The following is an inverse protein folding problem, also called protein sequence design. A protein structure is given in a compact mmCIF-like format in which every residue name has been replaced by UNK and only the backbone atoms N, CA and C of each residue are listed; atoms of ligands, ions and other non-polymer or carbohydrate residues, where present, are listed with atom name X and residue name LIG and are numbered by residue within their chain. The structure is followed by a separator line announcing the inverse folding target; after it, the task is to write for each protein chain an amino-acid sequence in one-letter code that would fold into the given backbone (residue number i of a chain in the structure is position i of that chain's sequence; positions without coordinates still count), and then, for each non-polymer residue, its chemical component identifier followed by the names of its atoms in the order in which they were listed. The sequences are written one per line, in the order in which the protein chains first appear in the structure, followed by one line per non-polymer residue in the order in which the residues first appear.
data_IF_317992478780
#
_entry.id   IF_317992478780
#
_cell.length_a   1.000
_cell.length_b   1.000
_cell.length_c   1.000
_cell.angle_alpha   90.00
_cell.angle_beta   90.00
_cell.angle_gamma   90.00
#
_symmetry.space_group_name_H-M   'P 1'
#
loop_
_entity.id
_entity.type
_entity.pdbx_description
1 polymer ?
#
# COMPACT_ATOMS: atom_id res chain seq x y z
N UNK A 1 -8.65 13.62 9.85
CA UNK A 1 -9.09 14.31 11.05
C UNK A 1 -9.36 13.28 12.17
N UNK A 2 -9.52 12.12 12.30
CA UNK A 2 -9.88 11.25 13.38
C UNK A 2 -8.43 10.81 13.75
N UNK A 3 -7.73 10.79 12.68
CA UNK A 3 -6.03 10.22 13.29
C UNK A 3 -5.24 11.27 13.83
N UNK A 4 -5.50 12.67 13.48
CA UNK A 4 -4.94 13.58 13.82
C UNK A 4 -5.79 13.93 15.66
N UNK A 5 -6.64 13.72 15.92
CA UNK A 5 -7.80 13.65 17.07
C UNK A 5 -6.65 12.37 18.09
N UNK A 6 -6.85 11.18 17.51
CA UNK A 6 -6.56 9.98 17.90
C UNK A 6 -5.09 10.35 18.70
N UNK A 7 -4.05 10.91 17.74
CA UNK A 7 -2.58 11.66 18.37
C UNK A 7 -2.58 12.37 18.82
N UNK A 8 -3.27 13.85 18.82
CA UNK A 8 -3.49 14.58 20.34
C UNK A 8 -3.73 13.94 21.59
N UNK A 9 -4.50 13.02 21.35
CA UNK A 9 -5.45 12.26 22.41
C UNK A 9 -4.16 11.64 23.36
N UNK A 10 -3.49 11.09 22.58
CA UNK A 10 -2.40 10.12 22.90
C UNK A 10 -0.88 10.33 23.61
N UNK A 11 -0.40 11.70 22.63
CA UNK A 11 0.61 12.43 22.71
C UNK A 11 0.16 13.53 23.63
N UNK A 12 -0.55 13.63 24.28
CA UNK A 12 -0.90 15.08 24.95
C UNK A 12 0.19 15.04 26.49
N UNK A 13 0.68 16.25 26.56
CA UNK A 13 2.07 16.15 27.55
C UNK A 13 3.06 15.52 27.28
N UNK A 14 2.76 14.66 26.14
CA UNK A 14 4.60 13.98 25.45
C UNK A 14 5.58 14.82 25.09
N UNK A 15 4.26 15.66 23.50
CA UNK A 15 5.24 16.23 22.33
C UNK A 15 3.78 16.80 22.18
N UNK A 16 4.43 17.86 21.15
CA UNK A 16 3.43 18.65 20.47
C UNK A 16 2.78 18.10 18.98
N UNK A 17 1.40 18.08 18.95
CA UNK A 17 1.43 17.77 17.72
C UNK A 17 1.27 18.58 16.47
N UNK A 18 1.87 19.30 15.13
CA UNK A 18 1.06 19.90 14.42
C UNK A 18 1.06 19.77 13.22
N UNK A 19 -0.30 20.38 12.84
CA UNK A 19 -0.81 19.70 11.28
C UNK A 19 -0.31 20.82 10.25
N UNK A 20 0.11 20.10 9.40
CA UNK A 20 0.82 21.56 7.98
C UNK A 20 -0.22 21.44 7.21
N UNK A 21 -1.51 22.23 7.44
CA UNK A 21 -2.55 22.70 6.60
C UNK A 21 -2.07 23.12 5.19
N UNK A 22 -0.69 23.60 5.19
CA UNK A 22 -0.24 25.14 4.18
C UNK A 22 0.35 23.91 3.21
N UNK A 23 0.58 22.69 3.29
CA UNK A 23 1.79 22.38 2.31
C UNK A 23 0.53 20.95 1.20
N UNK A 24 1.10 20.65 0.19
CA UNK A 24 0.72 20.31 -0.89
C UNK A 24 1.77 18.98 -0.81
N UNK A 25 1.37 17.89 -1.27
CA UNK A 25 1.93 16.18 -1.64
C UNK A 25 1.97 16.20 -3.20
N UNK A 26 3.52 15.76 -3.66
CA UNK A 26 2.90 15.27 -4.81
C UNK A 26 3.94 14.25 -4.73
N UNK A 27 3.53 12.99 -5.72
CA UNK A 27 4.43 11.71 -6.35
C UNK A 27 4.82 11.68 -7.41
N UNK A 28 5.95 11.39 -7.09
CA UNK A 28 7.07 11.09 -8.85
C UNK A 28 7.17 9.82 -8.86
N UNK A 29 7.11 9.05 -9.38
CA UNK A 29 7.01 7.13 -9.33
C UNK A 29 7.56 6.94 -10.56
N UNK A 30 8.12 6.26 -10.39
CA UNK A 30 8.41 4.81 -11.49
C UNK A 30 10.26 4.91 -11.89
N UNK A 31 10.51 4.10 -12.77
CA UNK A 31 11.84 3.63 -12.88
C UNK A 31 12.65 4.64 -13.74
N UNK A 32 12.54 5.77 -14.16
CA UNK A 32 13.00 7.20 -14.21
C UNK A 32 13.13 8.25 -13.07
N UNK A 33 12.14 8.07 -12.24
CA UNK A 33 12.24 9.32 -11.00
C UNK A 33 13.18 9.82 -10.39
N UNK A 34 14.20 8.41 -9.94
CA UNK A 34 15.32 9.07 -9.67
C UNK A 34 16.47 9.60 -10.19
N UNK A 35 16.62 9.35 -11.32
CA UNK A 35 17.47 10.11 -12.64
C UNK A 35 16.74 12.04 -12.60
N UNK A 36 15.19 11.86 -12.67
CA UNK A 36 14.91 12.93 -12.94
C UNK A 36 14.94 13.72 -12.01
N UNK A 37 15.14 13.54 -10.66
CA UNK A 37 14.90 13.80 -9.01
C UNK A 37 16.36 14.51 -8.91
N UNK A 38 17.37 13.37 -9.33
CA UNK A 38 19.27 13.61 -9.09
C UNK A 38 19.60 15.05 -10.19
N UNK A 39 18.65 15.09 -11.12
CA UNK A 39 18.85 16.55 -12.16
C UNK A 39 18.23 18.04 -11.07
N UNK A 40 17.26 17.81 -10.62
CA UNK A 40 16.51 18.64 -10.11
C UNK A 40 17.03 18.74 -8.18
N UNK A 41 17.52 17.81 -7.65
CA UNK A 41 18.13 17.96 -6.73
C UNK A 41 19.53 16.99 -6.19
N UNK A 42 20.44 16.99 -6.65
CA UNK A 42 21.55 15.79 -6.72
C UNK A 42 21.67 15.23 -5.39
N UNK A 43 21.50 15.87 -4.35
CA UNK A 43 21.85 14.89 -3.09
C UNK A 43 20.49 14.13 -2.89
N UNK A 44 19.48 14.06 -3.81
CA UNK A 44 18.68 12.73 -3.56
C UNK A 44 19.18 11.43 -4.19
N UNK A 45 20.29 11.77 -5.12
CA UNK A 45 21.27 10.80 -5.78
C UNK A 45 21.12 8.93 -4.55
N UNK A 46 22.17 10.16 -3.28
CA UNK A 46 22.47 9.00 -2.16
C UNK A 46 21.42 8.50 -1.36
N UNK A 47 19.93 8.82 -1.58
CA UNK A 47 18.83 8.44 -0.71
C UNK A 47 18.63 7.11 -1.10
N UNK A 48 18.09 5.98 -0.05
CA UNK A 48 17.59 5.00 -0.44
C UNK A 48 16.47 5.08 0.06
N UNK A 49 15.23 3.86 0.03
CA UNK A 49 13.93 3.42 0.18
C UNK A 49 14.00 3.75 1.97
N UNK A 50 13.00 4.83 1.81
CA UNK A 50 12.46 5.08 3.09
C UNK A 50 13.28 6.33 4.16
N UNK A 51 14.44 6.86 3.37
CA UNK A 51 14.84 7.65 3.74
C UNK A 51 14.37 9.28 3.45
N UNK A 52 14.24 10.16 4.30
CA UNK A 52 13.71 11.57 3.85
C UNK A 52 14.88 12.94 4.11
N UNK A 53 14.48 13.26 3.59
CA UNK A 53 15.76 14.93 3.51
C UNK A 53 14.81 16.11 3.38
N UNK A 54 15.00 17.31 3.74
CA UNK A 54 14.70 18.58 3.06
C UNK A 54 15.36 18.77 2.02
N UNK A 55 15.22 19.67 1.00
CA UNK A 55 15.89 19.87 -0.29
C UNK A 55 14.86 21.18 -1.08
N UNK A 56 15.75 21.68 -1.62
CA UNK A 56 15.09 22.82 -2.09
C UNK A 56 14.62 22.57 -3.83
N UNK A 57 13.35 22.86 -3.92
CA UNK A 57 13.01 22.39 -5.68
C UNK A 57 12.00 23.85 -5.84
N UNK A 58 12.49 24.22 -7.04
CA UNK A 58 11.48 25.64 -7.78
C UNK A 58 11.58 26.44 -6.84
N UNK A 59 12.58 26.84 -6.23
CA UNK A 59 12.93 27.94 -5.38
C UNK A 59 12.02 27.59 -3.86
N UNK A 60 11.71 26.51 -3.44
CA UNK A 60 10.69 26.16 -2.64
C UNK A 60 11.28 25.15 -1.07
N UNK A 61 11.54 25.23 -0.21
CA UNK A 61 11.61 24.43 1.30
C UNK A 61 10.76 23.05 0.73
N UNK A 62 11.15 21.84 0.41
CA UNK A 62 10.88 20.40 0.38
C UNK A 62 11.02 19.62 1.67
N UNK A 63 9.93 18.70 2.04
CA UNK A 63 10.26 17.71 2.87
C UNK A 63 10.05 16.43 1.95
N UNK A 64 11.16 15.83 1.35
CA UNK A 64 10.88 14.35 0.56
C UNK A 64 11.01 13.05 1.20
N UNK A 65 10.43 11.99 0.76
CA UNK A 65 10.56 10.78 0.83
C UNK A 65 10.88 10.01 -0.31
N UNK A 66 11.80 9.11 -0.18
CA UNK A 66 12.33 7.97 -1.28
C UNK A 66 11.31 7.00 -0.99
N UNK A 67 9.66 7.24 -1.40
CA UNK A 67 9.22 5.94 -1.34
C UNK A 67 7.87 6.27 -2.23
N UNK A 68 6.76 5.81 -1.68
CA UNK A 68 5.90 5.43 -3.22
C UNK A 68 4.52 4.30 -2.76
N UNK A 69 3.36 4.32 -3.39
CA UNK A 69 2.60 3.51 -3.12
C UNK A 69 2.28 2.83 -4.96
N UNK A 70 3.12 2.69 -5.62
CA UNK A 70 3.40 2.05 -7.07
C UNK A 70 3.83 0.54 -7.41
N UNK A 71 5.27 0.27 -5.84
CA UNK A 71 5.88 -1.05 -6.13
C UNK A 71 7.14 -0.95 -6.67
N UNK A 72 7.20 0.61 -7.84
CA UNK A 72 8.31 0.91 -7.96
C UNK A 72 9.08 2.05 -7.59
N UNK A 73 10.50 2.63 -7.57
CA UNK A 73 11.07 3.54 -6.85
C UNK A 73 10.55 4.69 -7.13
N UNK A 74 10.98 6.08 -6.72
CA UNK A 74 10.08 7.15 -6.73
C UNK A 74 10.54 8.12 -5.09
N UNK A 75 9.57 9.23 -5.43
CA UNK A 75 9.30 10.12 -4.33
C UNK A 75 8.18 10.72 -3.96
N UNK A 76 8.00 11.08 -3.15
CA UNK A 76 7.11 11.93 -2.14
C UNK A 76 6.76 12.83 -2.24
N UNK A 77 6.63 14.12 -2.18
CA UNK A 77 7.06 15.55 -2.33
C UNK A 77 6.62 16.19 -1.64
N UNK A 78 6.59 16.82 -0.38
CA UNK A 78 5.67 17.93 0.77
C UNK A 78 6.29 19.62 0.27
N UNK A 79 5.17 20.06 -0.45
CA UNK A 79 5.70 21.35 -0.90
C UNK A 79 4.62 22.45 -0.12
N UNK A 80 5.44 23.59 0.15
CA UNK A 80 4.16 24.49 0.20
C UNK A 80 3.33 24.88 -0.40
N UNK A 81 1.64 24.97 -0.14
CA UNK A 81 0.78 25.30 -1.13
C UNK A 81 1.00 26.25 -2.45
N UNK A 82 1.67 27.50 -1.73
CA UNK A 82 2.09 28.27 -3.09
C UNK A 82 3.10 27.82 -3.78
N UNK A 83 3.92 26.82 -3.62
CA UNK A 83 4.42 26.53 -4.64
C UNK A 83 4.51 25.22 -5.54
N UNK A 84 3.18 24.43 -5.21
CA UNK A 84 2.92 23.79 -5.79
C UNK A 84 2.78 23.36 -7.60
N UNK A 85 2.59 24.18 -7.79
CA UNK A 85 1.71 24.53 -9.18
C UNK A 85 3.11 24.51 -9.69
N UNK A 86 3.77 25.05 -9.20
CA UNK A 86 5.72 25.56 -9.87
C UNK A 86 6.24 24.17 -9.84
N UNK A 87 6.52 23.81 -9.05
CA UNK A 87 7.24 22.05 -8.79
C UNK A 87 6.44 21.27 -9.73
N UNK A 88 5.18 21.16 -9.41
CA UNK A 88 4.45 20.17 -10.46
C UNK A 88 4.44 20.62 -12.04
N UNK A 89 4.75 22.07 -12.66
CA UNK A 89 5.47 22.30 -14.18
C UNK A 89 6.70 22.23 -14.39
N UNK A 90 7.48 22.33 -13.10
CA UNK A 90 8.80 21.60 -13.31
C UNK A 90 8.93 20.11 -13.37
N UNK A 91 8.43 19.60 -12.79
CA UNK A 91 8.48 18.31 -13.27
C UNK A 91 7.94 17.58 -14.21
N UNK A 92 6.69 17.96 -15.04
CA UNK A 92 6.02 17.83 -15.71
C UNK A 92 6.97 18.26 -17.22
N UNK A 93 7.68 19.05 -17.03
CA UNK A 93 8.99 19.78 -18.19
C UNK A 93 10.16 18.58 -18.67
N UNK A 94 10.15 17.72 -17.13
CA UNK A 94 10.95 16.51 -17.60
C UNK A 94 10.34 15.54 -18.71
N UNK A 95 11.71 15.42 -19.45
CA UNK A 95 10.47 14.50 -21.01
C UNK A 95 10.33 12.80 -20.38
N UNK A 96 10.92 12.26 -19.18
CA UNK A 96 10.37 11.51 -18.40
C UNK A 96 9.17 10.94 -18.10
N UNK A 97 8.61 12.70 -17.96
CA UNK A 97 7.51 12.28 -16.81
C UNK A 97 5.80 12.79 -17.56
N UNK A 98 5.17 11.79 -17.52
CA UNK A 98 4.23 12.25 -17.29
C UNK A 98 3.50 11.84 -16.60
N UNK A 99 2.04 13.17 -16.67
CA UNK A 99 1.14 13.02 -15.55
C UNK A 99 -0.38 11.26 -15.42
N UNK A 100 -0.12 11.40 -14.75
CA UNK A 100 -1.10 10.06 -14.45
C UNK A 100 -2.18 10.40 -13.08
N UNK A 101 -3.64 9.44 -13.81
CA UNK A 101 -4.27 9.56 -12.99
C UNK A 101 -4.78 8.50 -12.36
N UNK A 102 -5.58 8.48 -11.09
CA UNK A 102 -6.31 7.71 -10.24
C UNK A 102 -6.23 6.27 -10.20
N UNK A 103 -6.68 6.07 -11.87
CA UNK A 103 -6.62 4.74 -12.18
C UNK A 103 -5.18 3.72 -12.48
N UNK A 104 -4.57 4.57 -12.88
CA UNK A 104 -3.15 4.67 -12.67
C UNK A 104 -2.16 3.95 -11.58
N UNK A 105 -2.64 4.74 -10.45
CA UNK A 105 -1.97 4.90 -9.57
C UNK A 105 -2.89 3.54 -8.81
N UNK A 106 -4.48 3.20 -8.87
CA UNK A 106 -4.84 1.73 -8.31
C UNK A 106 -4.15 1.00 -8.88
N UNK A 107 -4.46 0.36 -10.00
CA UNK A 107 -3.78 -0.68 -10.77
C UNK A 107 -2.20 -0.91 -10.23
N UNK A 108 -1.29 0.30 -10.31
CA UNK A 108 0.22 0.33 -9.57
C UNK A 108 0.21 -0.52 -8.31
N UNK A 109 -0.54 0.02 -7.09
CA UNK A 109 -0.37 -0.28 -6.00
C UNK A 109 -1.40 -1.65 -5.60
N UNK A 110 -2.48 -2.10 -6.04
CA UNK A 110 -2.53 -3.36 -6.88
C UNK A 110 -1.83 -4.77 -6.92
N UNK A 111 -0.96 -3.98 -8.42
CA UNK A 111 0.05 -4.95 -8.30
C UNK A 111 1.34 -5.12 -7.51
N UNK A 112 1.58 -4.08 -6.95
CA UNK A 112 2.37 -4.11 -5.54
C UNK A 112 1.91 -4.78 -4.23
N UNK A 113 0.38 -5.40 -4.21
CA UNK A 113 -0.23 -5.65 -3.06
C UNK A 113 0.12 -5.21 -2.10
N UNK A 114 -0.25 -3.60 -2.73
CA UNK A 114 -0.22 -2.51 -1.40
C UNK A 114 -1.79 -2.23 -1.48
N UNK A 115 -2.23 -2.51 0.44
CA UNK A 115 -3.94 -1.84 0.71
C UNK A 115 -4.04 -0.84 0.31
N UNK A 116 -5.32 -0.80 0.21
CA UNK A 116 -5.86 0.20 0.03
C UNK A 116 -7.07 0.71 1.17
N UNK A 117 -6.79 1.45 2.27
CA UNK A 117 -7.48 2.09 3.51
C UNK A 117 -9.36 2.00 3.13
N UNK A 118 -10.28 1.71 3.49
CA UNK A 118 -11.44 1.58 3.43
C UNK A 118 -12.03 0.44 2.38
N UNK A 119 -11.31 -0.15 1.94
CA UNK A 119 -11.55 -1.32 1.00
C UNK A 119 -10.73 -2.57 1.29
N UNK A 120 -9.40 -2.22 1.37
CA UNK A 120 -8.64 -3.81 2.20
C UNK A 120 -8.41 -4.16 3.37
N UNK A 121 -9.09 -2.83 4.19
CA UNK A 121 -8.62 -2.73 5.78
C UNK A 121 -9.59 -1.63 6.13
N UNK A 122 -9.77 -1.66 7.52
CA UNK A 122 -10.42 -0.43 8.13
C UNK A 122 -10.19 -0.91 9.41
N UNK A 123 -11.11 0.11 10.42
CA UNK A 123 -10.91 0.08 11.81
C UNK A 123 -11.18 -1.10 12.27
N UNK A 124 -12.03 -2.40 11.41
CA UNK A 124 -12.24 -3.60 12.12
C UNK A 124 -11.24 -4.65 11.81
N UNK A 125 -10.03 -4.31 10.78
CA UNK A 125 -9.34 -4.98 10.51
C UNK A 125 -7.83 -5.37 11.56
N UNK A 126 -7.41 -6.12 11.61
CA UNK A 126 -6.47 -6.17 12.38
C UNK A 126 -4.89 -6.48 11.22
N UNK A 127 -3.68 -6.03 11.72
CA UNK A 127 -2.55 -6.38 10.92
C UNK A 127 -2.13 -7.83 10.79
N UNK A 128 -2.61 -8.66 11.63
CA UNK A 128 -2.36 -10.45 11.29
C UNK A 128 -3.08 -10.65 10.06
N UNK A 129 -4.66 -10.59 10.58
CA UNK A 129 -5.70 -10.44 9.74
C UNK A 129 -5.56 -9.89 7.85
N UNK A 130 -4.55 -8.82 7.58
CA UNK A 130 -4.56 -8.20 6.92
C UNK A 130 -3.07 -8.63 5.99
N UNK A 131 -2.49 -9.63 6.58
CA UNK A 131 -1.33 -9.84 6.27
C UNK A 131 0.14 -8.63 6.30
N UNK A 132 0.03 -7.96 7.28
CA UNK A 132 0.86 -6.66 7.77
C UNK A 132 1.61 -7.15 8.86
N UNK A 133 1.59 -8.65 9.25
CA UNK A 133 2.54 -8.89 10.52
C UNK A 133 3.51 -7.94 10.36
N UNK A 134 4.17 -8.13 9.48
CA UNK A 134 5.61 -7.41 9.11
C UNK A 134 5.98 -6.41 9.38
N UNK A 135 4.67 -5.33 9.40
CA UNK A 135 4.74 -3.59 10.16
C UNK A 135 4.78 -4.10 11.50
N UNK A 136 4.75 -5.07 12.46
CA UNK A 136 4.76 -5.03 13.41
C UNK A 136 6.20 -5.32 14.34
N UNK A 137 6.69 -4.11 14.57
CA UNK A 137 8.60 -4.53 15.15
C UNK A 137 8.49 -5.19 16.05
N UNK A 138 9.84 -6.39 15.72
CA UNK A 138 10.17 -7.43 16.64
C UNK A 138 9.92 -6.86 18.54
N UNK A 139 10.53 -5.83 18.27
CA UNK A 139 10.61 -5.55 19.74
C UNK A 139 9.27 -4.92 20.88
N UNK A 140 8.22 -5.26 19.88
CA UNK A 140 6.60 -4.87 20.38
C UNK A 140 5.85 -6.16 20.43
N UNK A 141 6.53 -6.88 20.00
CA UNK A 141 5.92 -8.75 19.93
C UNK A 141 6.19 -9.38 21.25
N UNK A 142 5.58 -10.91 21.50
CA UNK A 142 6.10 -11.85 22.38
C UNK A 142 7.06 -11.57 22.74
N UNK A 143 7.91 -11.91 23.60
CA UNK A 143 9.14 -11.66 24.26
C UNK A 143 10.27 -10.12 23.91
N UNK A 144 9.84 -9.83 23.02
CA UNK A 144 10.51 -8.64 22.81
C UNK A 144 10.56 -7.53 24.01
N UNK A 145 11.62 -6.66 23.34
CA UNK A 145 12.11 -5.82 25.08
C UNK A 145 11.35 -4.89 25.47
N UNK A 146 9.95 -5.00 24.38
CA UNK A 146 9.14 -3.40 24.87
C UNK A 146 7.46 -4.48 24.27
N UNK A 147 7.33 -5.54 24.67
CA UNK A 147 6.28 -6.00 24.22
C UNK A 147 4.83 -5.53 24.61
N UNK A 148 4.09 -5.35 23.54
CA UNK A 148 2.55 -5.01 23.89
C UNK A 148 2.96 -3.51 23.65
N UNK A 149 1.67 -2.67 24.50
CA UNK A 149 1.93 -1.18 24.70
C UNK A 149 1.37 -0.29 23.42
N UNK A 150 0.74 -0.45 22.58
CA UNK A 150 0.04 -0.36 21.73
C UNK A 150 -1.29 -0.75 21.39
N UNK A 151 -2.45 0.22 21.06
CA UNK A 151 -3.93 -0.03 20.35
C UNK A 151 -3.97 -1.20 19.98
N UNK A 152 -4.84 -2.05 20.69
CA UNK A 152 -4.95 -3.62 20.20
C UNK A 152 -3.64 -4.44 20.31
N UNK A 153 -2.90 -4.13 21.30
CA UNK A 153 -1.66 -5.17 21.57
C UNK A 153 -1.94 -6.72 21.93
N UNK A 154 -2.78 -6.92 22.66
CA UNK A 154 -3.62 -8.37 22.97
C UNK A 154 -4.16 -9.21 22.37
N UNK A 155 -5.24 -8.65 21.88
CA UNK A 155 -5.72 -9.39 20.17
C UNK A 155 -4.51 -9.35 19.45
N UNK A 156 -4.09 -8.68 18.70
CA UNK A 156 -2.99 -8.90 17.68
C UNK A 156 -1.70 -9.79 18.16
N UNK A 157 -1.22 -10.10 19.49
CA UNK A 157 -0.58 -10.94 20.09
C UNK A 157 -1.08 -12.09 19.93
N UNK A 158 -2.30 -12.13 20.40
CA UNK A 158 -3.02 -13.76 20.40
C UNK A 158 -3.10 -14.16 19.12
N UNK A 159 -3.53 -13.21 18.20
CA UNK A 159 -3.52 -13.92 16.57
C UNK A 159 -2.03 -14.09 16.02
N UNK A 160 -0.60 -13.29 16.46
CA UNK A 160 0.27 -13.83 15.94
C UNK A 160 0.99 -15.20 16.67
N UNK A 161 0.00 -15.68 17.80
CA UNK A 161 0.23 -16.73 18.22
C UNK A 161 -0.63 -17.89 17.89
N UNK A 162 -1.88 -18.06 17.92
CA UNK A 162 -2.96 -18.86 17.25
C UNK A 162 -3.42 -18.73 15.77
N UNK A 163 -3.24 -17.91 15.25
CA UNK A 163 -3.67 -17.62 13.97
C UNK A 163 -4.52 -16.71 13.87
N UNK A 164 -5.61 -16.87 12.88
CA UNK A 164 -6.53 -16.02 12.12
C UNK A 164 -7.69 -16.42 11.94
N UNK A 165 -8.80 -16.15 11.74
CA UNK A 165 -9.92 -17.14 11.06
C UNK A 165 -10.35 -16.74 9.59
N UNK A 166 -9.76 -15.52 9.04
CA UNK A 166 -9.64 -14.80 7.93
C UNK A 166 -8.14 -14.55 7.33
N UNK A 167 -7.59 -14.65 6.58
CA UNK A 167 -6.52 -13.55 5.89
C UNK A 167 -6.69 -13.26 4.60
N UNK A 168 -6.20 -11.77 4.53
CA UNK A 168 -5.85 -11.28 3.07
C UNK A 168 -4.70 -12.14 2.15
N UNK A 169 -5.20 -12.45 0.89
CA UNK A 169 -4.11 -12.77 0.12
C UNK A 169 -4.22 -12.01 -0.97
N UNK A 170 -3.35 -12.58 -2.07
CA UNK A 170 -3.48 -12.18 -3.34
C UNK A 170 -3.71 -13.14 -4.40
N UNK A 171 -4.97 -12.63 -5.48
CA UNK A 171 -5.31 -13.54 -6.00
C UNK A 171 -5.41 -13.84 -7.87
N UNK A 172 -5.29 -14.02 -8.81
CA UNK A 172 -4.94 -14.09 -9.95
C UNK A 172 -5.85 -15.05 -10.73
N UNK A 173 -7.05 -14.22 -11.34
CA UNK A 173 -7.91 -14.84 -12.16
C UNK A 173 -7.54 -15.38 -13.62
N UNK A 174 -8.13 -16.56 -13.83
CA UNK A 174 -7.68 -17.55 -15.01
C UNK A 174 -8.22 -17.45 -16.43
N UNK A 175 -8.98 -15.92 -15.94
CA UNK A 175 -10.53 -15.43 -17.25
C UNK A 175 -9.75 -13.97 -17.51
N UNK A 176 -9.95 -13.30 -18.70
CA UNK A 176 -10.10 -12.08 -19.12
C UNK A 176 -11.02 -10.69 -18.07
N UNK A 177 -12.20 -11.12 -17.42
CA UNK A 177 -12.87 -10.23 -16.60
C UNK A 177 -12.24 -10.07 -15.51
N UNK A 178 -12.07 -9.17 -15.07
CA UNK A 178 -11.56 -8.62 -13.53
C UNK A 178 -13.11 -9.08 -12.75
N UNK A 179 -12.71 -9.68 -11.69
CA UNK A 179 -13.36 -9.35 -10.28
C UNK A 179 -13.06 -8.74 -9.82
N UNK A 180 -14.41 -7.57 -8.97
CA UNK A 180 -14.98 -6.37 -8.24
C UNK A 180 -14.60 -6.43 -7.05
N UNK A 181 -14.81 -5.43 -6.22
CA UNK A 181 -14.67 -5.27 -5.06
C UNK A 181 -16.25 -6.34 -4.52
N UNK A 182 -16.33 -7.10 -3.83
CA UNK A 182 -17.68 -7.30 -3.08
C UNK A 182 -17.78 -8.47 -4.09
N UNK A 183 -17.07 -8.89 -4.85
CA UNK A 183 -17.40 -10.32 -5.30
C UNK A 183 -16.97 -11.50 -4.31
N UNK A 184 -17.91 -11.69 -4.03
CA UNK A 184 -17.86 -13.38 -3.35
C UNK A 184 -16.93 -14.60 -3.75
N UNK A 185 -16.12 -15.17 -3.39
CA UNK A 185 -15.35 -16.65 -3.25
C UNK A 185 -15.54 -17.41 -2.62
N UNK A 186 -15.96 -18.45 -3.32
CA UNK A 186 -16.73 -19.70 -3.06
C UNK A 186 -15.47 -20.90 -3.55
N UNK A 187 -15.46 -21.78 -2.59
CA UNK A 187 -15.09 -23.13 -2.58
C UNK A 187 -15.37 -24.07 -3.96
N UNK A 188 -14.97 -25.24 -3.96
CA UNK A 188 -14.90 -26.48 -5.24
C UNK A 188 -16.78 -26.79 -5.03
N UNK A 189 -17.21 -26.60 -3.50
CA UNK A 189 -18.09 -27.23 -3.47
C UNK A 189 -19.57 -25.99 -3.24
N UNK A 190 -19.13 -25.07 -3.76
CA UNK A 190 -20.13 -23.83 -3.72
C UNK A 190 -20.02 -22.97 -2.66
N UNK A 191 -19.79 -23.37 -1.56
CA UNK A 191 -19.46 -22.57 -0.20
C UNK A 191 -18.79 -21.31 -0.08
N UNK A 192 -19.58 -20.13 0.18
CA UNK A 192 -18.68 -18.79 0.52
C UNK A 192 -17.16 -18.82 1.70
N UNK A 193 -16.39 -18.41 0.62
CA UNK A 193 -15.25 -18.48 1.92
C UNK A 193 -14.53 -17.64 1.82
N UNK A 194 -15.09 -16.64 0.96
CA UNK A 194 -13.91 -15.47 0.76
C UNK A 194 -15.24 -14.46 0.52
N UNK A 195 -14.05 -12.90 0.29
CA UNK A 195 -14.59 -11.78 -0.80
C UNK A 195 -13.39 -10.95 -1.49
N UNK A 196 -13.27 -10.13 -2.37
CA UNK A 196 -12.82 -9.10 -3.04
C UNK A 196 -12.93 -8.28 -2.72
N UNK A 197 -11.87 -7.76 -2.21
CA UNK A 197 -11.93 -6.31 -1.23
C UNK A 197 -11.39 -5.14 -2.68
N UNK A 198 -10.14 -5.53 -3.39
CA UNK A 198 -9.58 -4.88 -4.57
C UNK A 198 -9.52 -5.63 -5.57
N UNK A 199 -10.09 -5.24 -6.90
CA UNK A 199 -9.84 -6.56 -8.11
C UNK A 199 -9.72 -4.91 -9.36
N UNK A 200 -8.80 -5.71 -10.53
CA UNK A 200 -8.38 -4.82 -11.14
C UNK A 200 -7.38 -5.77 -12.32
N UNK A 201 -7.37 -4.62 -13.58
CA UNK A 201 -6.19 -5.43 -14.33
C UNK A 201 -4.93 -4.78 -14.27
N UNK A 202 -3.90 -5.61 -13.98
CA UNK A 202 -2.84 -5.29 -13.93
C UNK A 202 -1.89 -5.43 -15.51
N UNK A 203 -1.78 -4.33 -15.57
CA UNK A 203 -0.73 -3.98 -16.84
C UNK A 203 0.34 -5.05 -17.19
N UNK A 204 1.56 -4.62 -16.03
CA UNK A 204 2.64 -5.88 -15.90
C UNK A 204 2.29 -7.16 -15.47
N UNK A 205 1.11 -7.53 -14.94
CA UNK A 205 1.09 -9.01 -15.12
C UNK A 205 0.17 -9.10 -16.29
N UNK A 206 0.15 -8.34 -17.08
CA UNK A 206 -0.79 -8.54 -18.71
C UNK A 206 -2.09 -9.61 -18.22
N UNK A 207 -3.07 -9.25 -16.95
CA UNK A 207 -3.95 -10.35 -16.61
C UNK A 207 -4.58 -9.09 -15.36
N UNK A 208 -5.88 -10.09 -15.36
CA UNK A 208 -6.52 -9.55 -13.77
C UNK A 208 -6.13 -10.17 -12.73
N UNK A 209 -6.02 -9.15 -11.49
CA UNK A 209 -5.40 -9.54 -10.40
C UNK A 209 -6.19 -8.99 -9.56
N UNK A 210 -6.69 -9.42 -8.20
CA UNK A 210 -7.33 -9.12 -7.19
C UNK A 210 -6.78 -8.95 -5.74
N UNK A 211 -7.02 -8.63 -4.57
CA UNK A 211 -6.87 -9.01 -3.23
C UNK A 211 -8.15 -9.11 -2.18
N UNK A 212 -8.18 -9.92 -1.83
CA UNK A 212 -9.03 -10.44 -1.13
C UNK A 212 -9.07 -11.21 0.59
N UNK A 213 -9.81 -10.98 1.20
CA UNK A 213 -10.34 -12.34 2.48
C UNK A 213 -10.23 -13.64 1.71
N UNK A 214 -10.12 -14.55 2.64
CA UNK A 214 -10.74 -16.28 2.51
C UNK A 214 -9.90 -16.29 4.38
N UNK A 215 -11.41 -17.60 4.02
CA UNK A 215 -11.01 -18.39 5.64
C UNK A 215 -9.38 -18.63 5.62
N UNK A 216 -9.00 -18.75 6.48
CA UNK A 216 -7.36 -19.29 6.98
C UNK A 216 -6.82 -20.83 6.75
N UNK A 217 -7.92 -21.58 6.28
CA UNK A 217 -8.38 -22.62 5.48
C UNK A 217 -7.73 -22.81 4.29
N UNK A 218 -8.29 -21.56 3.69
CA UNK A 218 -7.97 -21.45 1.84
C UNK A 218 -7.16 -20.24 1.53
N UNK A 219 -6.59 -19.92 2.75
CA UNK A 219 -5.73 -18.99 2.40
C UNK A 219 -4.06 -19.43 1.86
N UNK A 220 -3.90 -20.65 1.60
CA UNK A 220 -2.20 -21.56 1.59
C UNK A 220 -2.24 -20.56 -0.29
N UNK A 221 -0.55 -20.72 -0.76
CA UNK A 221 -1.17 -20.27 -2.33
C UNK A 221 -0.76 -21.94 -2.63
N UNK A 222 -1.69 -21.05 -4.00
CA UNK A 222 -1.86 -22.24 -4.81
C UNK A 222 -3.34 -22.74 -4.94
N UNK A 223 -4.12 -22.63 -3.61
CA UNK A 223 -5.28 -23.33 -3.30
C UNK A 223 -6.11 -22.37 -5.21
N UNK A 224 -7.19 -23.80 -5.47
CA UNK A 224 -7.85 -22.76 -6.37
C UNK A 224 -9.39 -22.67 -5.74
N UNK A 225 -9.96 -21.75 -5.92
CA UNK A 225 -11.32 -21.09 -5.70
C UNK A 225 -11.91 -20.76 -7.12
N UNK A 226 -13.08 -20.04 -7.36
CA UNK A 226 -13.84 -19.71 -7.56
C UNK A 226 -14.46 -18.15 -7.47
N UNK A 227 -14.08 -17.10 -8.09
CA UNK A 227 -15.02 -16.02 -8.15
C UNK A 227 -16.55 -15.43 -8.52
N UNK A 228 -17.48 -15.16 -7.68
CA UNK A 228 -18.81 -15.36 -8.80
C UNK A 228 -18.64 -13.90 -8.95
N UNK A 229 -18.58 -13.44 -10.51
CA UNK A 229 -18.63 -12.30 -11.00
C UNK A 229 -19.90 -12.62 -12.18
N UNK A 230 -20.59 -11.56 -12.05
CA UNK A 230 -21.84 -11.13 -12.60
C UNK A 230 -22.87 -12.63 -12.77
N UNK A 231 -22.93 -13.25 -11.70
CA UNK A 231 -23.53 -14.22 -11.75
C UNK A 231 -22.55 -16.17 -12.25
N UNK A 232 -20.95 -15.30 -12.87
CA UNK A 232 -20.46 -16.59 -13.39
C UNK A 232 -19.34 -17.04 -12.28
N UNK A 233 -19.20 -18.02 -11.91
CA UNK A 233 -18.02 -18.45 -11.75
C UNK A 233 -16.96 -18.62 -12.66
N UNK A 234 -15.75 -17.67 -11.87
CA UNK A 234 -14.68 -17.50 -12.61
C UNK A 234 -13.55 -17.96 -11.83
N UNK A 235 -12.62 -19.43 -12.27
CA UNK A 235 -11.56 -19.64 -12.03
C UNK A 235 -10.37 -18.78 -11.57
N UNK A 236 -10.51 -18.95 -10.12
CA UNK A 236 -9.22 -17.93 -9.67
C UNK A 236 -8.37 -18.98 -8.57
N UNK A 237 -7.35 -18.48 -8.45
CA UNK A 237 -6.02 -18.85 -7.84
C UNK A 237 -5.37 -18.10 -6.46
N UNK A 238 -5.39 -18.51 -5.39
CA UNK A 238 -4.29 -17.60 -4.18
C UNK A 238 -2.89 -17.59 -4.56
N UNK A 239 -2.30 -16.58 -4.67
CA UNK A 239 -1.15 -15.99 -5.05
C UNK A 239 0.32 -15.53 -4.17
N UNK A 240 1.10 -15.58 -4.32
CA UNK A 240 1.94 -14.59 -3.30
C UNK A 240 1.77 -12.97 -3.61
N UNK A 241 1.34 -12.10 -2.61
CA UNK A 241 1.73 -10.69 -3.25
C UNK A 241 3.52 -10.07 -3.15
N UNK A 242 3.82 -9.32 -3.87
CA UNK A 242 3.29 -8.76 -4.86
C UNK A 242 3.09 -9.06 -6.00
N UNK A 243 2.11 -9.06 -6.88
CA UNK A 243 2.18 -9.96 -8.38
C UNK A 243 3.41 -9.44 -8.62
N UNK A 244 4.21 -8.49 -8.64
CA UNK A 244 4.88 -8.39 -9.61
C UNK A 244 5.90 -7.40 -8.54
N UNK A 245 7.67 -7.85 -8.96
CA UNK A 245 8.44 -7.99 -7.76
C UNK A 245 8.28 -5.79 -7.66
N UNK A 246 8.67 -5.98 -6.22
CA UNK A 246 9.16 -3.98 -6.35
C UNK A 246 10.69 -4.06 -6.43
N UNK A 247 10.30 -2.46 -7.11
CA UNK A 247 11.80 -2.30 -7.20
C UNK A 247 11.95 -0.92 -6.75
N UNK A 248 12.34 -0.85 -5.20
CA UNK A 248 12.37 -0.10 -4.04
C UNK A 248 14.33 0.16 -4.42
N UNK A 249 14.75 1.52 -4.34
CA UNK A 249 16.23 1.31 -4.41
C UNK A 249 16.75 1.36 -2.97
N UNK A 250 17.09 0.24 -2.32
CA UNK A 250 18.03 0.10 -1.06
C UNK A 250 19.47 0.19 -1.06
N UNK A 251 19.92 0.39 -1.97
CA UNK A 251 21.71 0.68 -2.01
C UNK A 251 22.15 -0.68 -2.50
#
# INVERSE_FOLDING_TARGET
QQDTEHLRKHLSGLCQVEELSDRSLLALQGPAAAAVMARLAPDTAQMVFMQTAKVTLAGSECFISRSGYTGEDGFEISVPNAGAETLARLLLAQPEVAPIGLGARDSLRLEAGLCLYGHDMDGSTTPVEASLGWALSKARRAGGARAGGYPGAELIQRQLEQGVGRKRVGLLLKDRMPAREGAELVDADGKQVGKITSGGFGPTVGGPVALGYVDSAHAQVGTLLQAVVRGKSVPIEVVKTPFTPNRYFRG
#
